data_IF_094475048683
#
_entry.id   IF_094475048683
#
_cell.length_a   1.000
_cell.length_b   1.000
_cell.length_c   1.000
_cell.angle_alpha   90.00
_cell.angle_beta   90.00
_cell.angle_gamma   90.00
#
_symmetry.space_group_name_H-M   'P 1'
#
loop_
_entity.id
_entity.type
_entity.pdbx_description
1 polymer ?
#
# COMPACT_ATOMS: atom_id res chain seq x y z
N UNK A 1 1.84 14.15 12.16
CA UNK A 1 2.49 15.43 10.97
C UNK A 1 1.81 14.17 10.05
N UNK A 2 2.04 12.90 10.35
CA UNK A 2 1.11 11.81 9.04
C UNK A 2 -0.24 12.08 9.09
N UNK A 3 -1.27 12.16 10.06
CA UNK A 3 -2.80 12.56 10.10
C UNK A 3 -2.94 13.74 8.51
N UNK A 4 -2.35 14.95 8.64
CA UNK A 4 -2.29 15.55 8.08
C UNK A 4 -1.97 15.66 6.59
N UNK A 5 -0.61 14.62 6.08
CA UNK A 5 -0.46 14.55 5.17
C UNK A 5 -1.51 13.00 4.62
N UNK A 6 -1.73 12.13 5.42
CA UNK A 6 -2.73 11.12 5.01
C UNK A 6 -4.38 12.04 4.69
N UNK A 7 -4.70 12.80 5.31
CA UNK A 7 -5.55 13.69 5.41
C UNK A 7 -6.20 14.29 3.84
N UNK A 8 -5.00 14.99 3.81
CA UNK A 8 -4.62 15.72 2.49
C UNK A 8 -4.44 14.81 0.87
N UNK A 9 -3.56 13.57 1.25
CA UNK A 9 -3.88 12.39 0.09
C UNK A 9 -5.51 11.73 0.19
N UNK A 10 -5.87 11.67 0.68
CA UNK A 10 -7.72 10.95 1.02
C UNK A 10 -8.07 12.12 0.08
N UNK A 11 -7.94 13.43 1.08
CA UNK A 11 -9.32 14.25 0.17
C UNK A 11 -8.96 14.59 -1.49
N UNK A 12 -7.51 15.04 -1.65
CA UNK A 12 -7.57 14.86 -3.11
C UNK A 12 -7.12 13.46 -4.20
N UNK A 13 -7.27 12.48 -3.49
CA UNK A 13 -7.21 11.20 -4.42
C UNK A 13 -8.35 10.80 -4.71
N UNK A 14 -9.52 11.45 -3.57
CA UNK A 14 -10.76 11.02 -4.14
C UNK A 14 -11.43 12.17 -4.90
N UNK A 15 -11.16 13.44 -4.55
CA UNK A 15 -11.44 14.55 -5.30
C UNK A 15 -11.40 13.96 -7.17
N UNK A 16 -10.14 13.45 -7.26
CA UNK A 16 -9.69 13.16 -8.11
C UNK A 16 -10.48 12.03 -8.83
N UNK A 17 -11.09 11.32 -8.49
CA UNK A 17 -11.62 9.87 -8.47
C UNK A 17 -10.05 8.63 -8.81
N UNK A 18 -8.83 8.57 -8.21
CA UNK A 18 -8.36 7.73 -7.94
C UNK A 18 -8.57 6.49 -7.03
N UNK A 19 -8.58 5.40 -7.66
CA UNK A 19 -8.53 4.46 -6.57
C UNK A 19 -7.53 4.00 -5.86
N UNK A 20 -7.69 4.05 -4.85
CA UNK A 20 -5.87 3.76 -3.86
C UNK A 20 -6.38 2.77 -2.71
N UNK A 21 -5.41 2.75 -2.31
CA UNK A 21 -5.27 2.73 -0.65
C UNK A 21 -3.58 2.64 0.20
N UNK A 22 -3.92 2.82 1.11
CA UNK A 22 -2.44 3.04 2.05
C UNK A 22 -2.20 1.23 2.82
N UNK A 23 -0.73 1.31 2.18
CA UNK A 23 -0.24 -0.21 2.38
C UNK A 23 1.12 0.08 3.32
N UNK A 24 1.86 -0.71 3.03
CA UNK A 24 3.38 -0.19 4.04
C UNK A 24 3.10 -0.35 5.27
N UNK A 25 4.14 0.78 5.85
CA UNK A 25 4.40 0.96 7.36
C UNK A 25 3.18 1.28 8.25
N UNK A 26 2.49 2.32 7.11
CA UNK A 26 1.38 2.92 7.99
C UNK A 26 0.12 2.17 8.07
N UNK A 27 -0.19 0.98 7.38
CA UNK A 27 -1.08 0.02 7.51
C UNK A 27 -1.09 -1.26 8.25
N UNK A 28 0.52 -1.05 8.83
CA UNK A 28 0.99 -1.54 9.95
C UNK A 28 0.22 -1.31 11.64
N UNK A 29 0.35 0.25 11.67
CA UNK A 29 -0.59 1.07 12.64
C UNK A 29 -1.63 0.51 13.00
N UNK A 30 -2.63 0.06 11.98
CA UNK A 30 -3.69 -0.47 12.73
C UNK A 30 -4.06 -1.99 13.04
N UNK A 31 -3.27 -2.55 12.35
CA UNK A 31 -3.64 -4.26 12.74
C UNK A 31 -2.38 -4.95 13.72
N UNK A 32 -1.27 -4.26 13.77
CA UNK A 32 0.11 -4.40 14.31
C UNK A 32 0.93 -3.65 15.67
N UNK A 33 2.01 -3.85 15.75
CA UNK A 33 2.39 -2.59 16.87
C UNK A 33 3.18 -1.58 16.53
N UNK A 34 2.79 -0.31 16.89
CA UNK A 34 3.24 0.45 16.20
C UNK A 34 4.23 0.77 16.42
N UNK A 35 5.33 0.93 15.32
CA UNK A 35 6.93 1.34 14.38
C UNK A 35 6.86 2.65 13.84
N UNK A 36 8.18 2.46 14.13
CA UNK A 36 8.67 3.95 13.16
C UNK A 36 8.61 3.74 11.65
N UNK A 37 8.16 4.63 11.08
CA UNK A 37 7.68 4.05 9.52
C UNK A 37 8.09 5.74 9.04
N UNK A 38 9.02 5.88 8.05
CA UNK A 38 9.79 6.96 7.54
C UNK A 38 9.24 7.74 5.94
N UNK A 39 7.62 6.84 5.98
CA UNK A 39 6.83 7.13 4.63
C UNK A 39 5.63 6.90 4.69
N UNK A 40 4.55 6.76 3.12
CA UNK A 40 3.88 6.50 3.21
C UNK A 40 3.77 5.96 1.70
N UNK A 41 3.03 4.57 1.37
CA UNK A 41 3.10 3.63 0.64
C UNK A 41 1.44 3.37 -0.05
N UNK A 42 1.19 3.81 -1.26
CA UNK A 42 0.33 4.08 -1.99
C UNK A 42 0.17 3.45 -3.00
N UNK A 43 -0.90 2.09 -3.18
CA UNK A 43 -0.84 1.59 -4.22
C UNK A 43 -1.97 2.20 -5.22
N UNK A 44 -1.83 2.50 -6.38
CA UNK A 44 -3.09 3.18 -7.16
C UNK A 44 -3.53 2.25 -8.10
N UNK A 45 -4.98 2.13 -8.19
CA UNK A 45 -5.43 1.09 -9.21
C UNK A 45 -5.75 1.54 -10.38
N UNK A 46 -5.00 2.08 -10.82
CA UNK A 46 -4.73 2.48 -12.62
C UNK A 46 -3.34 2.39 -13.17
N UNK A 47 -2.72 2.24 -14.22
CA UNK A 47 -1.91 2.58 -15.19
C UNK A 47 -1.34 3.36 -15.32
N UNK A 48 0.07 3.63 -15.77
CA UNK A 48 1.08 4.55 -16.01
C UNK A 48 0.33 5.67 -16.97
N UNK A 49 -0.69 5.20 -17.51
CA UNK A 49 -1.52 6.25 -18.60
C UNK A 49 -2.14 7.81 -17.45
N UNK A 50 -2.59 7.44 -16.29
CA UNK A 50 -3.26 8.52 -15.22
C UNK A 50 -1.61 8.91 -14.51
N UNK A 51 -0.20 9.36 -15.10
CA UNK A 51 0.41 9.83 -14.53
C UNK A 51 0.29 11.26 -14.41
N UNK A 52 -0.59 11.70 -15.77
CA UNK A 52 -1.00 13.21 -15.85
C UNK A 52 -1.85 13.50 -14.63
N UNK A 53 -2.56 12.94 -14.52
CA UNK A 53 -4.08 13.09 -13.07
C UNK A 53 -3.45 12.95 -12.34
N UNK A 54 -2.28 11.86 -11.74
CA UNK A 54 -1.49 11.99 -10.37
C UNK A 54 -0.51 13.20 -10.18
N UNK A 55 -0.62 13.56 -11.52
CA UNK A 55 0.53 14.87 -10.97
C UNK A 55 0.07 15.66 -10.90
N UNK A 56 -1.27 16.32 -11.45
CA UNK A 56 -2.10 17.25 -11.28
C UNK A 56 -2.65 17.05 -10.07
N UNK A 57 -2.55 16.24 -9.55
CA UNK A 57 -4.01 15.85 -7.87
C UNK A 57 -2.35 16.15 -6.65
N UNK A 58 -1.62 15.75 -7.01
CA UNK A 58 -0.80 15.55 -5.95
C UNK A 58 -0.06 17.32 -5.75
N UNK A 59 -0.08 17.92 -7.01
CA UNK A 59 0.53 19.64 -7.03
C UNK A 59 -0.36 20.27 -6.37
N UNK A 60 -1.96 20.05 -5.70
CA UNK A 60 -2.62 20.60 -5.48
C UNK A 60 -3.00 20.40 -3.68
N UNK A 61 -1.31 20.15 -3.23
CA UNK A 61 -1.25 19.80 -1.86
C UNK A 61 0.13 19.56 -2.05
N UNK A 62 1.36 20.09 -0.95
CA UNK A 62 2.80 20.06 -0.86
C UNK A 62 3.73 18.95 -0.93
N UNK A 63 3.23 18.30 -2.13
CA UNK A 63 3.99 17.56 -2.62
C UNK A 63 4.66 17.58 -3.85
N UNK A 64 5.76 17.02 -4.09
CA UNK A 64 7.01 17.42 -4.89
C UNK A 64 7.09 16.23 -5.73
N UNK A 65 7.07 15.79 -6.97
CA UNK A 65 7.79 14.61 -7.04
C UNK A 65 9.09 14.65 -7.12
N UNK A 66 9.92 13.85 -7.27
CA UNK A 66 11.30 13.31 -6.57
C UNK A 66 11.87 13.14 -7.93
N UNK A 67 12.13 12.28 -8.71
CA UNK A 67 12.76 12.12 -10.12
C UNK A 67 13.23 13.17 -11.23
N UNK A 68 14.04 13.31 -11.66
CA UNK A 68 14.29 14.54 -12.89
C UNK A 68 13.52 14.37 -13.79
N UNK A 69 13.75 13.19 -14.43
CA UNK A 69 12.45 12.49 -15.79
C UNK A 69 11.30 11.58 -14.86
N UNK A 70 10.17 12.15 -14.71
CA UNK A 70 9.17 11.53 -14.14
C UNK A 70 8.50 10.72 -15.11
N UNK A 71 8.20 11.07 -16.36
CA UNK A 71 7.55 9.96 -17.31
C UNK A 71 8.78 8.75 -17.33
N UNK A 72 9.89 8.87 -17.92
CA UNK A 72 11.15 7.68 -17.62
C UNK A 72 11.40 7.09 -16.60
N UNK A 73 11.51 7.63 -15.32
CA UNK A 73 11.16 6.79 -14.55
C UNK A 73 9.98 6.04 -13.60
N UNK A 74 8.74 6.56 -14.10
CA UNK A 74 7.48 5.11 -13.55
C UNK A 74 7.26 4.68 -14.79
N UNK A 75 7.94 4.86 -16.27
CA UNK A 75 7.60 4.04 -17.11
C UNK A 75 8.83 2.46 -16.84
N UNK A 76 9.97 2.78 -16.07
CA UNK A 76 10.05 1.79 -16.00
C UNK A 76 10.16 0.92 -14.79
N UNK A 77 9.86 1.58 -13.38
CA UNK A 77 9.57 1.23 -12.11
C UNK A 77 8.12 1.15 -11.14
N UNK A 78 7.26 1.66 -12.21
CA UNK A 78 5.55 1.49 -11.81
C UNK A 78 5.74 2.66 -10.29
N UNK A 79 6.89 3.10 -10.42
CA UNK A 79 6.71 4.03 -9.24
C UNK A 79 6.93 5.44 -9.11
N UNK A 80 5.86 6.39 -8.81
CA UNK A 80 5.97 7.76 -8.51
C UNK A 80 6.83 8.33 -7.27
N UNK A 81 7.82 8.32 -6.63
CA UNK A 81 8.45 9.15 -5.26
C UNK A 81 8.00 10.63 -5.39
N UNK A 82 7.27 10.97 -4.41
CA UNK A 82 7.03 12.41 -3.86
C UNK A 82 7.79 12.67 -2.36
N UNK A 83 7.75 13.39 -2.34
CA UNK A 83 8.38 14.20 -0.70
C UNK A 83 7.11 15.27 -0.62
N UNK A 84 6.80 15.36 0.52
CA UNK A 84 6.02 16.44 1.36
C UNK A 84 7.35 17.73 2.13
N UNK A 85 7.26 18.42 1.17
CA UNK A 85 7.88 19.47 1.31
C UNK A 85 7.65 20.48 2.72
N UNK A 86 6.53 20.14 3.37
CA UNK A 86 6.81 20.41 4.86
C UNK A 86 7.40 20.16 5.49
N UNK A 87 7.42 18.37 5.64
CA UNK A 87 7.61 17.21 6.62
C UNK A 87 9.49 16.72 6.53
N UNK A 88 9.26 16.51 5.14
CA UNK A 88 10.43 15.67 4.32
C UNK A 88 9.85 14.35 4.26
N UNK A 89 8.82 14.16 4.68
CA UNK A 89 8.29 12.68 4.58
C UNK A 89 7.99 12.35 3.29
N UNK A 90 8.45 10.91 2.75
CA UNK A 90 8.51 10.20 1.50
C UNK A 90 7.21 9.96 1.44
N UNK A 91 6.55 10.09 0.26
CA UNK A 91 5.71 9.57 -0.15
C UNK A 91 5.69 8.52 -1.46
N UNK A 92 5.43 7.14 -1.79
CA UNK A 92 5.77 6.41 -2.95
C UNK A 92 4.37 5.83 -3.69
N UNK A 93 4.15 6.40 -4.82
CA UNK A 93 3.08 6.31 -5.42
C UNK A 93 3.06 4.94 -6.33
N UNK A 94 2.56 4.05 -6.63
CA UNK A 94 2.76 2.64 -7.09
C UNK A 94 1.76 2.81 -7.99
N UNK A 95 1.76 2.31 -9.04
CA UNK A 95 0.60 2.16 -10.10
C UNK A 95 0.72 0.38 -10.32
N UNK A 96 -0.59 -0.28 -9.72
CA UNK A 96 -1.03 -0.98 -10.43
C UNK A 96 -2.05 -1.38 -10.81
N UNK A 97 -2.60 -2.57 -11.61
CA UNK A 97 -3.92 -3.24 -12.38
C UNK A 97 -4.14 -4.65 -12.29
N UNK A 98 -3.08 -5.19 -11.55
CA UNK A 98 -3.65 -6.67 -11.15
C UNK A 98 -4.82 -6.99 -10.56
N UNK A 99 -5.63 -8.28 -11.11
CA UNK A 99 -6.55 -8.99 -10.65
C UNK A 99 -6.33 -8.34 -9.08
N UNK A 100 -5.30 -9.04 -8.39
CA UNK A 100 -5.20 -8.84 -7.09
C UNK A 100 -4.85 -7.36 -6.40
N UNK A 101 -4.68 -6.61 -7.17
CA UNK A 101 -4.29 -5.11 -6.45
C UNK A 101 -6.30 -4.95 -6.40
N UNK A 102 -6.50 -4.87 -7.56
CA UNK A 102 -8.40 -4.10 -8.18
C UNK A 102 -9.06 -4.73 -6.84
N UNK A 103 -8.85 -6.03 -6.44
CA UNK A 103 -10.05 -6.70 -5.45
C UNK A 103 -9.45 -6.12 -3.86
N UNK A 104 -7.90 -5.90 -3.46
CA UNK A 104 -8.05 -5.21 -2.51
C UNK A 104 -7.95 -4.09 -2.29
N UNK A 105 -7.66 -3.15 -3.30
CA UNK A 105 -8.13 -1.54 -3.42
C UNK A 105 -9.88 -1.58 -2.95
N UNK A 106 -10.60 -2.50 -3.82
CA UNK A 106 -12.00 -2.27 -3.81
C UNK A 106 -12.27 -2.30 -2.71
N UNK A 107 -11.85 -3.56 -1.51
CA UNK A 107 -12.32 -4.09 -0.43
C UNK A 107 -11.38 -3.17 0.69
N UNK A 108 -10.65 -1.81 0.37
CA UNK A 108 -10.21 -0.99 1.42
C UNK A 108 -11.01 -0.73 2.54
N UNK A 109 -10.16 -0.29 3.90
CA UNK A 109 -10.76 -0.04 4.84
C UNK A 109 -11.22 1.68 4.92
N UNK A 110 -12.05 2.07 5.06
CA UNK A 110 -12.19 3.39 5.09
C UNK A 110 -11.84 4.10 6.52
N UNK A 111 -10.69 4.99 6.46
CA UNK A 111 -10.71 5.38 7.83
C UNK A 111 -11.08 6.84 7.47
N UNK A 112 -11.58 7.46 8.95
CA UNK A 112 -11.78 8.50 9.00
C UNK A 112 -10.52 9.53 9.79
N UNK A 113 -9.86 10.16 8.88
CA UNK A 113 -8.86 11.01 9.36
C UNK A 113 -8.85 12.60 9.24
N UNK A 114 -9.27 13.08 10.72
CA UNK A 114 -8.80 14.63 10.31
C UNK A 114 -10.20 15.15 9.47
N UNK A 115 -11.36 14.20 9.65
CA UNK A 115 -12.63 14.98 8.50
C UNK A 115 -12.57 14.32 7.24
N UNK A 116 -11.63 13.68 6.65
CA UNK A 116 -11.23 12.94 5.59
C UNK A 116 -11.13 11.39 5.62
N UNK A 117 -11.62 10.98 4.26
CA UNK A 117 -12.09 9.43 4.27
C UNK A 117 -10.72 9.11 3.42
N UNK A 118 -9.81 7.91 4.01
CA UNK A 118 -8.67 7.77 3.88
C UNK A 118 -8.72 5.90 3.92
N UNK A 119 -8.21 5.35 2.08
CA UNK A 119 -8.08 4.08 2.25
C UNK A 119 -7.16 3.24 2.46
N UNK A 120 -6.85 2.44 3.54
CA UNK A 120 -6.21 1.50 3.84
C UNK A 120 -6.41 0.04 3.40
N UNK A 121 -5.56 -0.59 2.97
CA UNK A 121 -5.69 -1.93 2.87
C UNK A 121 -5.92 -2.77 4.08
N UNK A 122 -6.88 -3.87 3.71
CA UNK A 122 -7.26 -4.59 5.33
C UNK A 122 -6.07 -5.44 5.39
N UNK A 123 -6.16 -5.85 6.75
CA UNK A 123 -5.40 -7.00 7.39
C UNK A 123 -5.00 -8.01 6.34
N UNK A 124 -5.60 -8.51 5.57
CA UNK A 124 -5.35 -9.64 4.95
C UNK A 124 -4.73 -9.27 3.75
N UNK A 125 -4.93 -8.19 3.11
CA UNK A 125 -4.13 -7.95 1.96
C UNK A 125 -2.75 -7.32 2.41
N UNK A 126 -2.65 -6.44 3.63
CA UNK A 126 -1.36 -6.14 4.76
C UNK A 126 -0.20 -7.25 4.74
N UNK A 127 -1.44 -8.25 5.58
CA UNK A 127 -0.48 -9.71 5.15
C UNK A 127 0.02 -10.53 4.12
N UNK A 128 -0.95 -10.59 3.00
CA UNK A 128 0.13 -10.74 1.56
C UNK A 128 0.87 -9.89 1.02
N UNK A 129 0.57 -8.66 1.00
CA UNK A 129 2.04 -7.94 0.59
C UNK A 129 3.37 -8.01 1.48
N UNK A 130 3.51 -8.70 2.42
CA UNK A 130 4.60 -8.62 3.49
C UNK A 130 4.98 -9.92 3.43
N UNK A 131 4.30 -11.17 3.46
CA UNK A 131 4.45 -12.13 2.90
C UNK A 131 5.46 -11.94 1.48
N UNK A 132 5.26 -11.63 0.47
CA UNK A 132 5.06 -11.40 -0.75
C UNK A 132 6.62 -10.31 -1.01
N UNK A 133 7.18 -9.59 -0.20
CA UNK A 133 8.09 -8.85 0.24
C UNK A 133 9.60 -9.85 0.82
N UNK A 134 8.86 -10.65 1.42
CA UNK A 134 9.42 -11.70 2.62
C UNK A 134 10.69 -11.18 3.48
N UNK A 135 10.59 -9.72 3.66
CA UNK A 135 12.01 -9.33 4.34
C UNK A 135 11.77 -9.37 5.87
N UNK A 136 12.68 -9.98 6.62
CA UNK A 136 12.70 -10.34 7.85
C UNK A 136 12.02 -8.99 8.79
N UNK A 137 11.80 -8.24 8.73
CA UNK A 137 11.18 -7.10 9.20
C UNK A 137 9.24 -7.20 9.17
N UNK A 138 8.69 -7.44 7.73
CA UNK A 138 8.07 -8.14 7.04
C UNK A 138 7.27 -9.09 8.15
N UNK A 139 8.28 -10.62 7.45
CA UNK A 139 8.22 -11.38 8.71
C UNK A 139 7.78 -11.60 9.81
N UNK A 140 8.36 -10.41 10.79
CA UNK A 140 7.95 -10.00 12.47
C UNK A 140 6.88 -9.76 12.29
N UNK A 141 6.60 -8.53 11.33
CA UNK A 141 5.69 -7.43 11.30
C UNK A 141 4.02 -9.01 11.34
N UNK A 142 3.85 -9.56 10.37
CA UNK A 142 3.03 -11.19 10.14
C UNK A 142 2.36 -11.59 11.63
N UNK A 143 3.85 -12.01 12.06
CA UNK A 143 3.69 -12.57 13.13
C UNK A 143 2.61 -11.89 14.32
N UNK A 144 3.00 -10.91 14.49
CA UNK A 144 1.96 -9.62 15.12
C UNK A 144 1.02 -9.59 14.70
N UNK A 145 1.13 -9.47 13.84
CA UNK A 145 -0.71 -9.46 13.17
C UNK A 145 -1.31 -10.62 13.18
N UNK A 146 -0.91 -11.86 13.23
CA UNK A 146 -1.85 -12.89 13.40
C UNK A 146 -2.21 -12.86 15.04
N UNK A 147 -1.30 -12.40 15.80
CA UNK A 147 -1.74 -12.45 17.29
C UNK A 147 -2.47 -11.94 17.58
N UNK A 148 -2.67 -10.40 17.18
CA UNK A 148 -3.48 -9.49 17.21
C UNK A 148 -5.29 -9.29 17.14
N UNK A 149 -5.29 -10.15 15.26
CA UNK A 149 -6.39 -10.02 15.04
C UNK A 149 -6.96 -11.40 15.20
N UNK A 150 -7.89 -11.85 14.94
CA UNK A 150 -8.86 -13.05 15.36
C UNK A 150 -9.32 -13.63 14.27
N UNK A 151 -9.96 -12.67 13.68
CA UNK A 151 -11.04 -12.72 12.67
C UNK A 151 -10.53 -12.42 11.11
N UNK A 152 -8.98 -13.03 10.72
CA UNK A 152 -8.38 -13.13 9.61
C UNK A 152 -8.76 -13.99 8.82
N UNK A 153 -9.50 -13.44 7.66
CA UNK A 153 -9.91 -14.66 6.31
C UNK A 153 -8.22 -14.95 5.70
N UNK A 154 -8.00 -16.55 6.69
CA UNK A 154 -6.86 -16.90 5.63
C UNK A 154 -6.93 -17.31 4.70
N UNK A 155 -8.51 -18.48 3.89
CA UNK A 155 -8.52 -18.62 2.65
C UNK A 155 -8.43 -17.95 1.38
N UNK A 156 -8.46 -16.55 1.88
CA UNK A 156 -8.55 -14.94 1.02
C UNK A 156 -6.65 -15.17 0.89
N UNK A 157 -6.10 -14.88 1.77
CA UNK A 157 -4.74 -15.03 2.12
C UNK A 157 -3.70 -15.76 0.86
N UNK A 158 -4.44 -17.49 1.87
CA UNK A 158 -4.01 -18.77 0.87
C UNK A 158 -4.38 -18.93 -0.05
N UNK A 159 -5.39 -18.06 -1.26
CA UNK A 159 -5.79 -18.39 -2.48
C UNK A 159 -4.51 -17.11 -3.05
N UNK A 160 -4.60 -16.65 -2.70
CA UNK A 160 -3.58 -15.27 -3.72
C UNK A 160 -2.49 -15.67 -3.52
N UNK A 161 -1.84 -16.15 -2.30
CA UNK A 161 -0.48 -16.22 -1.79
C UNK A 161 -0.11 -17.85 -3.43
N UNK A 162 -1.36 -18.63 -3.88
CA UNK A 162 -0.95 -19.89 -4.11
C UNK A 162 -1.08 -19.34 -6.09
N UNK A 163 -1.87 -18.34 -6.44
CA UNK A 163 -2.00 -17.70 -7.34
C UNK A 163 -0.34 -16.88 -7.83
N UNK A 164 0.43 -16.31 -6.57
CA UNK A 164 1.51 -15.86 -7.13
C UNK A 164 2.58 -16.84 -7.09
N UNK A 165 2.79 -17.64 -6.17
CA UNK A 165 3.40 -19.10 -6.25
C UNK A 165 3.30 -19.33 -7.47
N UNK A 166 1.97 -19.87 -8.30
CA UNK A 166 1.94 -20.41 -9.40
C UNK A 166 2.39 -19.12 -10.43
N UNK A 167 2.18 -17.55 -10.58
CA UNK A 167 2.73 -16.81 -11.28
C UNK A 167 3.94 -16.67 -11.44
N UNK A 168 4.86 -16.73 -10.18
CA UNK A 168 6.26 -17.01 -10.17
C UNK A 168 6.72 -18.08 -10.68
N UNK A 169 5.82 -19.29 -10.73
CA UNK A 169 6.94 -20.95 -11.12
C UNK A 169 7.72 -21.06 -9.89
N UNK A 170 7.10 -20.38 -8.44
CA UNK A 170 7.86 -21.32 -6.93
C UNK A 170 6.78 -21.56 -6.29
N UNK A 171 7.08 -21.99 -4.94
CA UNK A 171 6.51 -22.21 -4.17
C UNK A 171 6.59 -21.59 -2.60
N UNK A 172 7.22 -20.38 -2.37
CA UNK A 172 7.73 -19.59 -1.18
C UNK A 172 6.68 -19.13 -0.32
N UNK A 173 5.59 -18.66 -1.30
CA UNK A 173 4.63 -17.30 -0.54
C UNK A 173 3.87 -17.95 0.61
N UNK A 174 3.35 -19.12 -0.37
CA UNK A 174 2.25 -20.02 0.59
C UNK A 174 2.78 -20.89 1.61
N UNK A 175 3.81 -21.28 1.47
CA UNK A 175 4.51 -22.31 2.74
C UNK A 175 5.15 -21.12 3.60
N UNK A 176 5.99 -19.85 3.10
CA UNK A 176 5.95 -19.06 4.02
C UNK A 176 5.08 -18.64 5.08
N UNK A 177 3.76 -18.16 4.25
CA UNK A 177 2.57 -17.62 5.08
C UNK A 177 1.80 -19.53 6.17
N UNK A 178 2.15 -20.43 5.95
CA UNK A 178 1.64 -21.81 6.52
C UNK A 178 2.75 -21.69 7.12
N UNK A 179 3.63 -21.56 7.50
CA UNK A 179 4.44 -21.72 8.45
C UNK A 179 4.64 -20.45 9.77
N UNK A 180 4.28 -19.47 9.09
CA UNK A 180 3.34 -18.29 10.34
C UNK A 180 2.23 -19.07 11.02
N UNK A 181 1.38 -19.89 10.68
CA UNK A 181 0.19 -20.15 11.20
C UNK A 181 0.65 -21.26 12.31
N UNK A 182 1.43 -21.83 12.75
CA UNK A 182 2.33 -22.80 13.50
C UNK A 182 2.88 -22.25 14.86
#
# INVERSE_FOLDING_TARGET
>A
MFDKILARLGATLNESNLPYMIIGGQAVLLYGEPRLTRDIDITLGVGIDHLDVLLQTIKKIPLRALPEDVAAFVQQTMVLPAIDESTGIRVDFIFSFTPYESQAINRANHIRILGQDVFFARVEDLIIHKIFSGRPRDMEDVRIILLKNQDIDTRYIETWLMEFDAAANEKIFLSAFRALLK
#
